data_IF_667037174510
#
_entry.id   IF_667037174510
#
_cell.length_a   1.000
_cell.length_b   1.000
_cell.length_c   1.000
_cell.angle_alpha   90.00
_cell.angle_beta   90.00
_cell.angle_gamma   90.00
#
_symmetry.space_group_name_H-M   'P 1'
#
loop_
_entity.id
_entity.type
_entity.pdbx_description
1 polymer ?
#
# COMPACT_ATOMS: atom_id res chain seq x y z
N UNK A 1 50.06 17.85 -3.75
CA UNK A 1 48.37 17.83 -4.39
C UNK A 1 47.89 16.87 -4.52
N UNK A 2 48.22 15.62 -4.57
CA UNK A 2 47.29 14.52 -4.39
C UNK A 2 46.68 14.09 -3.40
N UNK A 3 46.61 14.40 -2.58
CA UNK A 3 46.30 13.90 -1.02
C UNK A 3 45.37 14.52 -0.78
N UNK A 4 44.80 15.82 -1.20
CA UNK A 4 43.60 17.05 -0.79
C UNK A 4 42.86 16.31 -2.08
N UNK A 5 42.93 15.95 -3.62
CA UNK A 5 42.53 15.57 -4.28
C UNK A 5 41.78 14.20 -4.06
N UNK A 6 42.47 13.32 -3.56
CA UNK A 6 42.21 11.77 -3.46
C UNK A 6 40.94 12.27 -1.97
N UNK A 7 41.19 13.39 -1.00
CA UNK A 7 40.36 13.05 0.33
C UNK A 7 38.72 14.07 -0.50
N UNK A 8 39.19 14.90 -1.21
CA UNK A 8 37.56 15.26 -1.72
C UNK A 8 36.97 14.03 -2.61
N UNK A 9 38.13 13.78 -3.54
CA UNK A 9 37.41 12.70 -4.22
C UNK A 9 36.47 11.67 -3.39
N UNK A 10 37.32 11.11 -2.50
CA UNK A 10 36.70 10.14 -1.08
C UNK A 10 35.55 11.19 -0.97
N UNK A 11 35.03 11.92 -0.25
CA UNK A 11 34.29 13.02 0.17
C UNK A 11 32.55 12.70 -0.50
N UNK A 12 32.93 13.29 -1.77
CA UNK A 12 32.46 13.25 -2.96
C UNK A 12 31.87 11.90 -3.17
N UNK A 13 32.36 11.05 -3.26
CA UNK A 13 32.02 9.07 -3.72
C UNK A 13 31.37 9.03 -2.40
N UNK A 14 31.34 8.91 -1.43
CA UNK A 14 30.66 8.53 -0.28
C UNK A 14 29.58 9.65 -0.15
N UNK A 15 29.69 10.60 -0.13
CA UNK A 15 28.26 11.98 -0.55
C UNK A 15 27.18 11.37 -1.05
N UNK A 16 27.92 10.71 -2.62
CA UNK A 16 27.05 10.36 -4.30
C UNK A 16 26.61 9.20 -3.62
N UNK A 17 27.09 7.81 -3.14
CA UNK A 17 26.88 7.09 -2.78
C UNK A 17 25.49 6.69 -1.57
N UNK A 18 26.22 7.69 -0.58
CA UNK A 18 24.74 7.94 0.56
C UNK A 18 23.54 8.15 -0.09
N UNK A 19 23.72 9.15 -1.13
CA UNK A 19 22.32 9.80 -1.98
C UNK A 19 21.33 8.49 -2.54
N UNK A 20 21.77 7.88 -3.28
CA UNK A 20 21.68 6.66 -4.59
C UNK A 20 21.02 6.08 -3.38
N UNK A 21 21.73 5.46 -2.43
CA UNK A 21 20.85 4.71 -0.66
C UNK A 21 19.68 5.32 -0.56
N UNK A 22 19.98 6.37 -0.61
CA UNK A 22 18.41 7.19 0.01
C UNK A 22 17.34 7.08 -0.70
N UNK A 23 17.86 7.91 -1.76
CA UNK A 23 16.50 7.86 -2.98
C UNK A 23 16.19 6.64 -3.71
N UNK A 24 16.86 6.16 -4.20
CA UNK A 24 16.20 4.14 -4.59
C UNK A 24 15.99 3.67 -3.98
N UNK A 25 16.56 3.50 -2.45
CA UNK A 25 15.99 2.52 -1.15
C UNK A 25 14.96 3.01 -0.54
N UNK A 26 15.34 3.57 -0.04
CA UNK A 26 14.72 4.62 1.69
C UNK A 26 13.19 5.25 0.79
N UNK A 27 13.58 6.54 0.02
CA UNK A 27 12.65 6.87 -0.57
C UNK A 27 11.62 6.21 -0.88
N UNK A 28 11.94 5.50 -1.89
CA UNK A 28 10.45 4.09 -2.05
C UNK A 28 9.91 3.40 -1.00
N UNK A 29 10.91 3.01 -0.14
CA UNK A 29 9.81 2.27 0.82
C UNK A 29 9.49 3.09 2.02
N UNK A 30 9.74 4.80 2.08
CA UNK A 30 8.73 5.07 2.99
C UNK A 30 7.64 5.50 1.81
N UNK A 31 7.71 5.91 1.12
CA UNK A 31 6.30 6.21 -0.23
C UNK A 31 5.52 4.76 0.16
N UNK A 32 5.97 3.32 -0.03
CA UNK A 32 4.59 2.74 0.23
C UNK A 32 4.02 2.54 1.80
N UNK A 33 4.98 2.21 2.53
CA UNK A 33 4.57 2.45 4.23
C UNK A 33 3.24 3.61 4.37
N UNK A 34 3.48 4.52 3.55
CA UNK A 34 2.78 6.20 3.99
C UNK A 34 1.68 5.71 2.95
N UNK A 35 1.37 5.12 2.00
CA UNK A 35 0.78 4.34 1.72
C UNK A 35 -0.39 3.11 1.81
N UNK A 36 0.63 2.58 2.72
CA UNK A 36 -0.24 1.55 3.70
C UNK A 36 -1.13 2.20 4.87
N UNK A 37 -0.39 3.68 4.98
CA UNK A 37 -0.97 3.92 6.23
C UNK A 37 -2.09 4.96 5.68
N UNK A 38 -2.36 4.86 4.40
CA UNK A 38 -3.63 6.34 3.69
C UNK A 38 -4.71 5.08 3.76
N UNK A 39 -4.40 3.64 2.60
CA UNK A 39 -5.28 2.39 2.84
C UNK A 39 -5.88 2.34 4.26
N UNK A 40 -5.02 2.39 5.63
CA UNK A 40 -5.73 2.00 6.69
C UNK A 40 -6.61 3.47 7.03
N UNK A 41 -6.29 4.62 7.00
CA UNK A 41 -7.30 5.49 7.20
C UNK A 41 -8.14 5.98 6.19
N UNK A 42 -8.35 5.21 4.96
CA UNK A 42 -9.11 4.95 4.12
C UNK A 42 -10.32 3.96 4.35
N UNK A 43 -10.18 2.86 4.73
CA UNK A 43 -10.89 1.96 5.46
C UNK A 43 -11.75 2.29 6.71
N UNK A 44 -11.07 2.50 7.27
CA UNK A 44 -11.79 3.22 8.83
C UNK A 44 -12.25 4.21 8.60
N UNK A 45 -11.89 4.93 7.77
CA UNK A 45 -12.92 6.55 7.59
C UNK A 45 -13.89 5.71 7.08
N UNK A 46 -14.24 4.94 6.10
CA UNK A 46 -15.10 4.64 5.09
C UNK A 46 -15.95 3.27 5.43
N UNK A 47 -15.41 2.97 6.57
CA UNK A 47 -15.81 1.64 7.23
C UNK A 47 -17.27 1.06 7.21
N UNK A 48 -18.10 1.99 7.72
CA UNK A 48 -19.59 2.35 7.34
C UNK A 48 -20.03 1.98 6.17
N UNK A 49 -20.03 2.71 5.10
CA UNK A 49 -20.42 2.90 3.63
C UNK A 49 -19.82 1.26 3.38
N UNK A 50 -18.52 0.71 3.22
CA UNK A 50 -17.59 0.09 2.74
C UNK A 50 -18.87 -1.59 2.89
N UNK A 51 -18.49 -1.80 4.61
CA UNK A 51 -19.71 -2.70 5.10
C UNK A 51 -20.73 -2.76 4.40
N UNK A 52 -21.34 -2.45 4.43
CA UNK A 52 -22.88 -2.12 4.05
C UNK A 52 -22.78 -2.41 2.81
N UNK A 53 -21.78 -2.41 1.65
CA UNK A 53 -21.88 -2.26 0.57
C UNK A 53 -22.60 -0.43 -0.61
N UNK A 54 -23.16 0.28 0.41
CA UNK A 54 -23.53 1.45 -0.08
C UNK A 54 -22.70 2.84 0.06
N UNK A 55 -21.33 2.66 -0.18
CA UNK A 55 -20.78 3.42 -0.58
C UNK A 55 -20.90 4.34 -2.08
N UNK A 56 -20.41 5.75 -2.12
CA UNK A 56 -20.93 6.24 -3.05
C UNK A 56 -19.66 6.28 -3.95
N UNK A 57 -19.93 7.24 -5.34
CA UNK A 57 -18.71 6.43 -6.13
C UNK A 57 -17.70 6.94 -6.05
N UNK A 58 -17.50 8.05 -5.34
CA UNK A 58 -16.35 8.57 -5.01
C UNK A 58 -15.36 7.73 -4.07
N UNK A 59 -16.06 6.69 -2.75
CA UNK A 59 -15.52 5.83 -2.32
C UNK A 59 -15.37 4.72 -3.18
N UNK A 60 -16.17 4.30 -4.41
CA UNK A 60 -15.55 3.22 -4.76
C UNK A 60 -14.69 3.30 -5.75
N UNK A 61 -14.48 4.38 -6.42
CA UNK A 61 -12.99 5.27 -7.35
C UNK A 61 -11.79 5.27 -6.42
N UNK A 62 -11.78 5.94 -5.04
CA UNK A 62 -11.36 6.07 -4.15
C UNK A 62 -10.25 4.51 -3.91
N UNK A 63 -11.11 3.81 -3.64
CA UNK A 63 -10.47 2.05 -3.80
C UNK A 63 -9.59 1.69 -4.57
N UNK A 64 -10.28 1.98 -6.00
CA UNK A 64 -9.51 1.41 -7.51
C UNK A 64 -8.41 1.80 -7.38
N UNK A 65 -8.29 3.33 -7.30
CA UNK A 65 -7.15 4.44 -7.18
C UNK A 65 -6.16 3.84 -6.33
N UNK A 66 -6.59 3.30 -4.38
CA UNK A 66 -5.55 3.08 -3.72
C UNK A 66 -4.76 1.46 -4.27
N UNK A 67 -6.00 1.12 -4.56
CA UNK A 67 -5.41 -0.23 -5.44
C UNK A 67 -3.94 -0.07 -6.40
N UNK A 68 -4.67 0.10 -7.56
CA UNK A 68 -3.64 0.57 -8.30
C UNK A 68 -2.38 1.07 -7.90
N UNK A 69 -2.37 2.26 -6.75
CA UNK A 69 -1.32 2.92 -6.21
C UNK A 69 -0.14 1.63 -5.58
N UNK A 70 -1.04 0.59 -4.88
CA UNK A 70 -0.12 -0.09 -4.62
C UNK A 70 0.52 -0.94 -4.93
N UNK A 71 0.00 -1.31 -6.25
CA UNK A 71 0.67 -2.35 -7.72
C UNK A 71 2.27 -1.25 -7.84
N UNK A 72 1.73 0.10 -8.32
CA UNK A 72 2.71 0.81 -8.93
C UNK A 72 3.95 0.72 -7.83
N UNK A 73 3.84 1.60 -6.49
CA UNK A 73 4.29 1.97 -5.71
C UNK A 73 5.45 0.57 -5.00
N UNK A 74 4.68 -0.46 -5.49
CA UNK A 74 5.55 -1.79 -5.63
C UNK A 74 6.31 -1.96 -6.43
N UNK A 75 6.27 -1.80 -7.70
CA UNK A 75 6.84 -1.98 -8.76
C UNK A 75 8.00 -0.77 -8.93
N UNK A 76 7.83 0.45 -8.14
CA UNK A 76 9.02 1.42 -8.02
C UNK A 76 10.32 1.44 -7.31
N UNK A 77 10.16 -0.35 -6.11
CA UNK A 77 10.84 -0.49 -5.44
C UNK A 77 12.17 -1.13 -5.80
N UNK A 78 13.16 -1.20 -6.30
CA UNK A 78 14.35 -1.89 -6.96
C UNK A 78 14.28 -3.36 -6.24
N UNK A 79 14.25 -4.58 -6.29
CA UNK A 79 14.53 -5.71 -5.84
C UNK A 79 13.92 -5.83 -4.94
N UNK A 80 12.63 -5.62 -4.98
CA UNK A 80 11.23 -5.58 -3.60
C UNK A 80 11.61 -7.08 -3.03
N UNK A 81 11.31 -8.08 -3.64
CA UNK A 81 11.81 -9.58 -2.83
C UNK A 81 12.60 -9.49 -1.58
N UNK A 82 13.71 -8.86 -1.88
CA UNK A 82 14.74 -9.07 -0.67
C UNK A 82 14.90 -7.60 0.15
N UNK A 83 14.22 -6.67 -0.20
CA UNK A 83 13.92 -5.53 0.88
C UNK A 83 12.55 -5.83 1.17
N UNK A 84 11.99 -6.37 0.96
CA UNK A 84 10.61 -6.41 1.63
C UNK A 84 11.09 -7.71 2.76
N UNK A 85 11.50 -8.56 2.47
CA UNK A 85 12.25 -9.46 3.73
C UNK A 85 12.79 -8.44 4.76
N UNK A 86 13.62 -7.85 4.57
CA UNK A 86 14.68 -7.11 5.44
C UNK A 86 14.01 -5.70 6.36
N UNK A 87 13.37 -5.40 5.41
CA UNK A 87 11.98 -3.90 5.72
C UNK A 87 10.47 -4.43 6.50
N UNK A 88 10.44 -5.68 6.09
CA UNK A 88 8.76 -6.30 6.92
C UNK A 88 7.98 -5.68 6.22
N UNK A 89 8.47 -5.60 4.91
CA UNK A 89 6.99 -4.94 4.16
C UNK A 89 6.45 -6.44 3.77
N UNK A 90 4.79 -6.14 3.16
CA UNK A 90 4.40 -7.60 2.52
C UNK A 90 4.98 -8.13 1.15
N UNK A 91 4.60 -9.13 1.20
CA UNK A 91 5.64 -10.00 -0.29
C UNK A 91 4.50 -9.37 -1.54
N UNK A 92 5.36 -9.73 -2.32
CA UNK A 92 4.44 -9.25 -3.38
C UNK A 92 3.31 -9.91 -4.05
N UNK A 93 3.36 -11.25 -3.86
CA UNK A 93 2.17 -11.43 -4.16
C UNK A 93 0.79 -11.06 -3.25
N UNK A 94 0.96 -11.01 -1.76
CA UNK A 94 0.01 -10.44 -0.57
C UNK A 94 0.03 -8.87 -1.22
N UNK A 95 0.74 -8.23 -1.66
CA UNK A 95 0.47 -7.16 -2.39
C UNK A 95 -0.87 -6.87 -3.72
N UNK A 96 -0.22 -8.29 -4.40
CA UNK A 96 -1.17 -8.09 -5.54
C UNK A 96 -2.77 -8.57 -4.77
N UNK A 97 -2.71 -9.68 -3.93
CA UNK A 97 -3.59 -10.02 -3.77
C UNK A 97 -4.60 -9.48 -2.66
N UNK A 98 -3.87 -8.19 -2.06
CA UNK A 98 -4.72 -7.20 -1.48
C UNK A 98 -5.48 -6.19 -2.30
N UNK A 99 -4.68 -5.76 -3.68
CA UNK A 99 -5.24 -4.48 -4.67
C UNK A 99 -6.60 -5.65 -5.17
N UNK A 100 -5.95 -6.73 -5.32
CA UNK A 100 -7.43 -7.64 -6.28
C UNK A 100 -8.33 -7.56 -4.97
N UNK A 101 -8.27 -7.67 -3.60
CA UNK A 101 -9.56 -7.88 -2.58
C UNK A 101 -10.18 -6.15 -3.05
N UNK A 102 -9.15 -5.55 -2.76
CA UNK A 102 -10.13 -3.89 -2.74
C UNK A 102 -10.48 -3.92 -4.10
N UNK A 103 -10.29 -3.97 -5.15
CA UNK A 103 -10.79 -4.26 -6.47
C UNK A 103 -12.23 -4.72 -6.43
N UNK A 104 -12.02 -6.07 -5.62
CA UNK A 104 -13.86 -6.65 -5.41
C UNK A 104 -14.48 -6.09 -4.64
N UNK A 105 -14.08 -5.22 -3.44
CA UNK A 105 -14.81 -4.65 -2.77
C UNK A 105 -15.34 -3.38 -3.47
N UNK A 106 -14.70 -2.70 -4.41
CA UNK A 106 -15.16 -1.12 -5.18
C UNK A 106 -15.80 -2.04 -6.00
N UNK A 107 -15.65 -3.33 -6.55
CA UNK A 107 -17.28 -3.83 -7.38
C UNK A 107 -18.39 -4.06 -7.24
N UNK A 108 -18.47 -4.53 -6.12
CA UNK A 108 -19.17 -4.85 -4.83
C UNK A 108 -20.14 -3.84 -4.39
N UNK A 109 -19.94 -2.77 -3.84
CA UNK A 109 -19.80 -1.73 -3.12
C UNK A 109 -20.87 -0.76 -4.56
N UNK A 110 -22.01 -0.38 -4.66
CA UNK A 110 -23.23 -0.22 -5.63
C UNK A 110 -24.21 0.87 -5.22
N UNK A 111 -24.45 1.80 -5.95
CA UNK A 111 -25.52 2.94 -5.57
C UNK A 111 -26.55 2.36 -5.94
N UNK A 112 -27.51 1.40 -4.71
CA UNK A 112 -28.66 1.13 -4.69
C UNK A 112 -28.96 0.60 -2.78
N UNK A 113 -30.17 0.72 -2.79
CA UNK A 113 -30.96 0.47 -1.34
C UNK A 113 -31.20 -1.20 -1.20
N UNK A 114 -30.51 -1.97 -1.71
CA UNK A 114 -31.01 -3.55 -1.66
C UNK A 114 -29.77 -4.38 -0.92
N UNK A 115 -29.86 -3.99 0.48
CA UNK A 115 -29.02 -4.56 1.21
C UNK A 115 -28.87 -6.18 1.25
N UNK A 116 -28.16 -6.58 0.74
CA UNK A 116 -27.18 -8.20 0.63
C UNK A 116 -27.00 -8.50 1.56
N UNK A 117 -27.41 -9.02 2.49
CA UNK A 117 -26.73 -10.12 3.65
C UNK A 117 -25.39 -10.77 3.62
N UNK A 118 -25.63 -11.29 2.21
CA UNK A 118 -24.52 -12.39 1.75
C UNK A 118 -23.15 -11.36 1.14
N UNK A 119 -23.60 -9.94 0.37
CA UNK A 119 -22.34 -8.91 0.22
C UNK A 119 -21.22 -8.07 1.13
N UNK A 120 -22.49 -8.29 2.39
CA UNK A 120 -21.33 -7.47 3.81
C UNK A 120 -20.08 -8.64 4.26
N UNK A 121 -20.66 -9.90 4.11
CA UNK A 121 -20.17 -11.48 5.00
C UNK A 121 -18.66 -11.12 3.72
N UNK A 122 -19.33 -11.05 2.03
CA UNK A 122 -17.75 -11.13 1.63
C UNK A 122 -16.89 -9.86 1.27
N UNK A 123 -17.86 -8.45 1.52
CA UNK A 123 -16.64 -7.52 1.76
C UNK A 123 -15.68 -7.37 3.43
N UNK A 124 -16.29 -8.06 4.26
CA UNK A 124 -16.01 -7.87 5.48
C UNK A 124 -14.39 -9.21 5.28
N UNK A 125 -14.68 -10.48 4.77
CA UNK A 125 -13.54 -11.64 4.11
C UNK A 125 -12.93 -10.56 3.68
N UNK A 126 -13.31 -10.07 2.21
CA UNK A 126 -12.03 -9.28 2.04
C UNK A 126 -11.21 -8.10 2.49
N UNK A 127 -12.18 -7.54 3.33
CA UNK A 127 -11.02 -6.43 4.38
C UNK A 127 -10.22 -7.24 5.32
N UNK A 128 -11.05 -8.24 5.87
CA UNK A 128 -9.57 -9.10 6.64
C UNK A 128 -8.64 -10.04 6.01
N UNK A 129 -9.04 -9.86 4.68
CA UNK A 129 -7.62 -10.52 3.58
C UNK A 129 -6.81 -9.71 3.73
N UNK A 130 -6.77 -8.07 3.16
CA UNK A 130 -6.01 -6.71 2.79
C UNK A 130 -5.26 -6.59 4.17
N UNK A 131 -5.91 -6.81 5.36
CA UNK A 131 -5.93 -6.89 6.62
C UNK A 131 -4.22 -7.84 6.98
N UNK A 132 -4.83 -9.29 6.71
CA UNK A 132 -3.42 -9.95 6.60
C UNK A 132 -2.41 -9.91 5.96
N UNK A 133 -2.82 -9.80 4.10
CA UNK A 133 -1.96 -9.71 3.22
C UNK A 133 -0.42 -8.48 3.46
N UNK A 134 -1.18 -7.01 3.90
CA UNK A 134 -0.76 -6.45 4.10
C UNK A 134 -0.26 -6.05 5.49
N UNK A 135 -0.29 -6.63 7.09
CA UNK A 135 -0.11 -6.27 8.19
C UNK A 135 -0.49 -5.26 8.54
N UNK A 136 -1.93 -4.37 8.03
CA UNK A 136 -2.48 -3.04 8.59
C UNK A 136 -3.66 -3.01 8.98
N UNK A 137 -4.47 -2.56 9.81
CA UNK A 137 -5.90 -2.27 10.91
C UNK A 137 -6.88 -1.78 9.68
N UNK A 138 -7.34 -2.18 8.94
CA UNK A 138 -8.76 -2.17 8.13
C UNK A 138 -9.79 -2.19 8.44
N UNK A 139 -10.16 -2.21 10.11
CA UNK A 139 -11.58 -2.44 11.26
C UNK A 139 -11.04 -2.00 13.20
N UNK A 140 -11.83 -1.78 13.19
CA UNK A 140 -12.22 -1.05 14.50
C UNK A 140 -12.00 -1.98 15.56
N UNK A 141 -12.53 -3.08 15.12
CA UNK A 141 -13.11 -4.37 15.92
C UNK A 141 -11.88 -5.33 15.77
N UNK A 142 -10.78 -5.05 16.25
CA UNK A 142 -9.85 -6.39 16.42
C UNK A 142 -10.02 -6.70 18.19
#
# INVERSE_FOLDING_TARGET
MSTVFETVVAGVSVYVLGQIIIKFIIEPILEFRSLLGRVTQFFLRNQGEIITAKGSESTQDELFVLASELLQKRQSIIWYSRLSFLYGLPSSAKVLDAAKNMNQIGNRIRNGNEQRADEQVIIYRAMQNIERCLSINVSYNN
#
